data_IF_646827626680
#
_entry.id   IF_646827626680
#
_cell.length_a   1.000
_cell.length_b   1.000
_cell.length_c   1.000
_cell.angle_alpha   90.00
_cell.angle_beta   90.00
_cell.angle_gamma   90.00
#
_symmetry.space_group_name_H-M   'P 1'
#
loop_
_entity.id
_entity.type
_entity.pdbx_description
1 polymer ?
#
# COMPACT_ATOMS: atom_id res chain seq x y z
N UNK A 1 -14.42 -18.78 -2.88
CA UNK A 1 -13.44 -19.03 -3.18
C UNK A 1 -13.04 -19.94 -2.46
N UNK A 2 -11.75 -21.01 -3.57
CA UNK A 2 -11.24 -22.52 -3.62
C UNK A 2 -10.59 -22.72 -2.64
N UNK A 3 -9.64 -21.86 -2.16
CA UNK A 3 -8.46 -22.19 -1.74
C UNK A 3 -8.11 -21.32 -0.48
N UNK A 4 -8.24 -22.41 0.93
CA UNK A 4 -8.10 -21.92 2.33
C UNK A 4 -7.01 -20.97 2.99
N UNK A 5 -6.37 -20.15 1.79
CA UNK A 5 -5.57 -19.09 2.30
C UNK A 5 -5.45 -18.42 3.39
N UNK A 6 -5.14 -18.21 4.40
CA UNK A 6 -5.56 -17.13 5.50
C UNK A 6 -4.75 -16.04 4.87
N UNK A 7 -5.44 -14.73 5.63
CA UNK A 7 -4.55 -13.69 5.42
C UNK A 7 -3.90 -13.27 6.67
N UNK A 8 -2.56 -12.59 6.50
CA UNK A 8 -1.52 -12.31 7.50
C UNK A 8 -2.08 -11.76 8.89
N UNK A 9 -3.16 -11.98 9.66
CA UNK A 9 -4.08 -12.01 10.17
C UNK A 9 -4.57 -13.66 11.10
N UNK A 10 -4.08 -14.50 10.00
CA UNK A 10 -5.31 -15.69 10.08
C UNK A 10 -6.33 -15.98 9.52
N UNK A 11 -6.90 -14.58 9.18
CA UNK A 11 -8.46 -15.14 9.12
C UNK A 11 -8.50 -15.42 7.08
N UNK A 12 -9.66 -16.12 7.11
CA UNK A 12 -9.56 -17.20 6.07
C UNK A 12 -10.53 -16.27 4.89
N UNK A 13 -10.78 -15.08 5.29
CA UNK A 13 -11.84 -14.02 4.56
C UNK A 13 -11.11 -12.82 3.97
N UNK A 14 -10.71 -12.88 3.08
CA UNK A 14 -10.17 -11.68 2.12
C UNK A 14 -11.32 -10.26 1.66
N UNK A 15 -11.11 -9.26 1.85
CA UNK A 15 -11.84 -7.86 1.64
C UNK A 15 -11.10 -7.65 0.70
N UNK A 16 -11.89 -6.82 -0.57
CA UNK A 16 -10.97 -5.80 -1.05
C UNK A 16 -10.22 -4.92 -0.68
N UNK A 17 -10.32 -4.40 0.55
CA UNK A 17 -9.35 -3.23 1.22
C UNK A 17 -7.84 -4.07 1.49
N UNK A 18 -7.98 -5.75 1.80
CA UNK A 18 -6.84 -6.17 1.97
C UNK A 18 -5.71 -6.10 1.03
N UNK A 19 -6.33 -6.67 -0.19
CA UNK A 19 -5.79 -7.22 -1.69
C UNK A 19 -5.59 -5.63 -2.02
N UNK A 20 -6.26 -4.35 -1.88
CA UNK A 20 -5.94 -3.09 -2.24
C UNK A 20 -4.64 -2.72 -1.52
N UNK A 21 -4.86 -2.81 -0.15
CA UNK A 21 -3.39 -2.59 0.37
C UNK A 21 -2.13 -3.19 0.03
N UNK A 22 -2.07 -4.59 -0.46
CA UNK A 22 -1.10 -5.22 -1.04
C UNK A 22 -0.71 -4.43 -2.36
N UNK A 23 -1.65 -3.97 -3.48
CA UNK A 23 -1.31 -3.88 -4.28
C UNK A 23 -0.57 -2.20 -4.28
N UNK A 24 -0.87 -1.66 -3.12
CA UNK A 24 -0.24 -0.25 -3.32
C UNK A 24 0.95 -0.10 -2.45
N UNK A 25 1.07 -1.13 -1.75
CA UNK A 25 2.72 -1.26 -1.02
C UNK A 25 4.04 -1.05 -2.34
N UNK A 26 4.55 -0.03 -2.26
CA UNK A 26 5.41 0.06 -2.57
C UNK A 26 6.88 -1.18 -2.22
N UNK A 27 6.78 -1.40 -1.38
CA UNK A 27 7.31 -2.35 -1.31
C UNK A 27 7.42 -3.66 -2.14
N UNK A 28 6.54 -4.02 -2.60
CA UNK A 28 6.36 -5.27 -3.23
C UNK A 28 7.40 -4.83 -4.42
N UNK A 29 7.36 -3.71 -5.05
CA UNK A 29 8.67 -3.03 -6.28
C UNK A 29 9.79 -2.99 -5.54
N UNK A 30 10.40 -3.07 -4.44
CA UNK A 30 11.49 -2.72 -4.03
C UNK A 30 11.80 -1.37 -3.64
N UNK A 31 11.04 -0.31 -3.41
CA UNK A 31 10.92 0.81 -2.99
C UNK A 31 10.05 1.07 -1.51
N UNK A 32 11.21 2.16 -1.00
CA UNK A 32 10.29 2.41 0.17
C UNK A 32 10.22 4.07 0.73
N UNK A 33 8.81 3.79 0.83
CA UNK A 33 8.56 5.01 1.52
C UNK A 33 8.62 5.33 3.08
N UNK A 34 8.98 6.18 3.95
CA UNK A 34 9.28 6.23 4.71
C UNK A 34 8.69 7.47 5.56
N UNK A 35 8.19 7.28 6.72
CA UNK A 35 6.83 8.95 7.41
C UNK A 35 5.98 8.10 6.76
N UNK A 36 5.13 7.70 6.24
CA UNK A 36 3.55 8.05 5.87
C UNK A 36 2.60 8.72 6.93
N UNK A 37 3.23 7.86 8.16
CA UNK A 37 2.13 8.13 9.39
C UNK A 37 3.14 8.93 10.43
N UNK A 38 3.04 9.74 11.42
CA UNK A 38 3.55 10.12 12.20
C UNK A 38 3.19 10.24 13.74
N UNK A 39 3.55 10.62 15.15
CA UNK A 39 3.24 10.52 16.11
C UNK A 39 3.11 11.84 16.60
N UNK A 40 1.66 12.40 16.55
CA UNK A 40 1.46 13.99 16.64
C UNK A 40 1.76 14.18 18.52
N UNK A 41 1.19 13.38 19.13
CA UNK A 41 1.53 13.25 20.74
C UNK A 41 1.78 12.42 21.47
N UNK A 42 2.92 12.17 22.11
CA UNK A 42 3.61 11.06 22.53
C UNK A 42 3.22 10.76 23.89
N UNK A 43 2.20 11.62 24.30
CA UNK A 43 1.74 11.13 25.61
C UNK A 43 0.23 9.78 25.31
N UNK A 44 -0.32 10.68 24.56
CA UNK A 44 -1.75 9.84 23.65
C UNK A 44 -1.11 8.95 22.79
N UNK A 45 -0.46 8.66 22.04
CA UNK A 45 -0.08 8.17 21.27
C UNK A 45 -0.52 8.07 19.79
N UNK A 46 -1.15 9.44 19.53
CA UNK A 46 -2.16 9.61 18.76
C UNK A 46 -0.84 9.62 17.52
N UNK A 47 -1.87 8.91 16.21
CA UNK A 47 -0.78 8.97 15.18
C UNK A 47 -1.75 9.43 14.00
N UNK A 48 -1.14 10.14 12.89
CA UNK A 48 -2.12 11.07 11.70
C UNK A 48 -1.27 10.26 10.60
N UNK A 49 -2.10 10.68 9.75
CA UNK A 49 -0.92 10.59 8.12
C UNK A 49 -0.43 11.44 7.57
N UNK A 50 0.33 11.53 7.06
CA UNK A 50 1.47 12.49 6.97
C UNK A 50 0.87 13.64 6.15
N UNK A 51 0.71 14.80 5.56
CA UNK A 51 0.36 15.50 4.48
C UNK A 51 1.44 16.78 4.67
N UNK A 52 2.65 16.15 4.70
CA UNK A 52 4.18 16.63 4.40
C UNK A 52 4.38 17.75 5.85
N UNK A 53 3.66 17.67 6.48
CA UNK A 53 4.15 18.24 8.31
C UNK A 53 5.15 18.05 8.47
N UNK A 54 5.89 16.59 8.74
CA UNK A 54 6.92 16.06 8.52
C UNK A 54 7.62 15.69 7.45
N UNK A 55 9.24 15.56 7.47
CA UNK A 55 10.10 15.13 6.15
C UNK A 55 9.68 13.63 5.99
N UNK A 56 9.02 13.43 4.17
CA UNK A 56 9.23 12.34 3.86
C UNK A 56 10.67 11.62 3.27
N UNK A 57 10.53 10.29 3.32
CA UNK A 57 11.67 9.46 2.55
C UNK A 57 11.15 8.49 1.46
N UNK A 58 11.66 9.23 0.19
CA UNK A 58 11.39 8.19 -0.30
C UNK A 58 12.78 7.27 -1.26
N UNK A 59 12.82 5.86 -0.92
CA UNK A 59 14.32 5.30 -1.18
C UNK A 59 13.97 4.15 -2.69
N UNK A 60 14.66 4.54 -3.77
CA UNK A 60 14.51 3.78 -4.49
C UNK A 60 15.47 2.35 -4.16
N UNK A 61 14.78 1.51 -4.61
CA UNK A 61 15.29 -0.22 -4.57
C UNK A 61 15.97 -0.24 -2.80
N UNK A 62 15.79 -0.49 -2.05
CA UNK A 62 15.61 -0.37 -0.85
C UNK A 62 15.65 -1.94 -0.30
N UNK A 63 15.19 -2.53 -1.11
CA UNK A 63 15.60 -4.09 -1.01
C UNK A 63 14.64 -5.17 -2.39
N UNK A 64 14.99 -6.28 -2.29
CA UNK A 64 15.05 -7.10 -3.62
C UNK A 64 13.28 -6.96 -3.35
N UNK A 65 12.92 -6.94 -4.68
CA UNK A 65 11.62 -6.57 -4.91
C UNK A 65 10.90 -8.00 -5.56
N UNK A 66 9.86 -8.02 -4.61
CA UNK A 66 8.93 -9.56 -4.85
C UNK A 66 8.46 -9.53 -5.93
N UNK A 67 8.24 -8.31 -6.88
CA UNK A 67 7.75 -8.14 -8.36
C UNK A 67 8.32 -7.30 -9.12
N UNK A 68 8.71 -7.30 -10.31
CA UNK A 68 9.55 -5.98 -11.00
C UNK A 68 8.35 -5.07 -11.14
N UNK A 69 9.23 -3.40 -11.17
CA UNK A 69 8.35 -2.36 -11.60
C UNK A 69 7.38 -2.28 -12.35
N UNK A 70 7.44 -3.14 -13.27
CA UNK A 70 6.87 -2.62 -14.72
C UNK A 70 5.22 -3.70 -14.60
N UNK A 71 5.72 -4.59 -13.93
CA UNK A 71 4.26 -5.55 -13.33
C UNK A 71 3.62 -4.62 -12.27
N UNK A 72 4.78 -4.03 -11.11
CA UNK A 72 3.86 -3.07 -10.17
C UNK A 72 2.73 -1.70 -11.04
N UNK A 73 3.60 -1.43 -11.91
CA UNK A 73 2.97 -0.18 -12.74
C UNK A 73 1.71 -0.45 -12.98
N UNK A 74 1.53 -2.00 -13.97
CA UNK A 74 0.60 -2.06 -14.93
C UNK A 74 -0.49 -2.12 -13.92
N UNK A 75 -0.44 -3.01 -12.65
CA UNK A 75 -1.50 -3.40 -11.95
C UNK A 75 -1.94 -2.16 -10.99
N UNK A 76 -1.39 -1.06 -10.92
CA UNK A 76 -1.41 0.78 -10.41
C UNK A 76 -2.00 1.17 -11.55
N UNK A 77 -1.93 0.68 -13.05
CA UNK A 77 -2.80 1.64 -13.79
C UNK A 77 -4.26 0.95 -14.33
N UNK A 78 -4.48 -0.46 -14.19
CA UNK A 78 -5.45 -1.11 -14.21
C UNK A 78 -6.43 -0.83 -12.80
N UNK A 79 -5.92 -0.51 -11.73
CA UNK A 79 -6.83 -0.03 -10.86
C UNK A 79 -7.04 1.46 -11.12
N UNK A 80 -6.56 2.51 -11.23
CA UNK A 80 -6.81 3.77 -11.67
C UNK A 80 -7.53 3.62 -13.08
N UNK A 81 -7.79 2.26 -14.11
CA UNK A 81 -8.69 2.80 -15.35
C UNK A 81 -9.76 2.04 -14.18
N UNK A 82 -9.79 0.86 -13.77
CA UNK A 82 -11.20 0.30 -12.95
C UNK A 82 -11.86 1.60 -11.63
N UNK A 83 -10.99 2.35 -11.53
CA UNK A 83 -11.94 3.52 -10.60
C UNK A 83 -12.51 4.71 -11.52
N UNK A 84 -12.18 5.02 -12.11
CA UNK A 84 -12.55 5.62 -13.55
C UNK A 84 -13.42 5.33 -14.03
N UNK A 85 -14.04 3.83 -14.30
CA UNK A 85 -15.19 3.52 -14.77
C UNK A 85 -16.11 3.46 -13.64
N UNK A 86 -15.90 3.56 -13.09
CA UNK A 86 -17.21 3.98 -11.72
C UNK A 86 -17.37 5.20 -11.01
N UNK A 87 -16.52 6.21 -11.94
CA UNK A 87 -16.40 7.74 -11.50
C UNK A 87 -17.26 8.35 -11.94
N UNK A 88 -17.29 7.92 -13.23
CA UNK A 88 -18.86 8.80 -14.37
C UNK A 88 -17.69 10.45 -15.16
N UNK A 89 -16.46 10.07 -14.59
CA UNK A 89 -15.53 11.52 -15.34
C UNK A 89 -14.78 10.78 -16.51
#
# INVERSE_FOLDING_TARGET
MRNQIPTGSGKLNWTGDDINRIINNEKYMGDALLQKTFTVDCLTKQRTDNDVTVPQYYIENNHEAIVSKDIFNLAQQERARRSNLYSGK
#
